data_IF_376809376957
#
_entry.id   IF_376809376957
#
_cell.length_a   1.000
_cell.length_b   1.000
_cell.length_c   1.000
_cell.angle_alpha   90.00
_cell.angle_beta   90.00
_cell.angle_gamma   90.00
#
_symmetry.space_group_name_H-M   'P 1'
#
loop_
_entity.id
_entity.type
_entity.pdbx_description
1 polymer ?
#
# COMPACT_ATOMS: atom_id res chain seq x y z
N UNK A 1 14.60 -13.12 3.10
CA UNK A 1 13.16 -13.63 3.50
C UNK A 1 12.35 -12.07 3.98
N UNK A 2 12.49 -12.28 5.24
CA UNK A 2 12.11 -11.03 5.92
C UNK A 2 11.78 -9.26 5.67
N UNK A 3 13.25 -9.37 5.43
CA UNK A 3 13.71 -7.71 4.86
C UNK A 3 13.15 -7.52 3.04
N UNK A 4 12.97 -8.47 2.57
CA UNK A 4 12.43 -8.79 1.03
C UNK A 4 10.90 -7.99 1.61
N UNK A 5 10.02 -8.47 2.26
CA UNK A 5 8.57 -8.19 2.58
C UNK A 5 8.82 -6.77 3.49
N UNK A 6 9.65 -6.34 3.96
CA UNK A 6 9.51 -5.09 4.55
C UNK A 6 10.26 -3.95 3.63
N UNK A 7 10.75 -4.60 2.80
CA UNK A 7 11.40 -3.65 1.42
C UNK A 7 9.88 -3.22 0.54
N UNK A 8 9.49 -4.45 0.61
CA UNK A 8 8.23 -4.22 -0.33
C UNK A 8 7.19 -3.42 0.14
N UNK A 9 6.78 -3.78 1.47
CA UNK A 9 5.74 -3.06 2.00
C UNK A 9 5.93 -1.49 1.97
N UNK A 10 7.33 -1.07 2.01
CA UNK A 10 7.86 0.14 2.24
C UNK A 10 7.34 1.07 1.16
N UNK A 11 7.87 0.07 0.13
CA UNK A 11 7.58 1.01 -1.59
C UNK A 11 5.90 1.13 -2.16
N UNK A 12 5.19 -0.24 -1.74
CA UNK A 12 4.07 0.04 -1.56
C UNK A 12 3.40 1.34 -0.62
N UNK A 13 3.80 1.68 0.54
CA UNK A 13 3.42 2.50 1.53
C UNK A 13 3.83 3.41 0.55
N UNK A 14 5.39 3.71 0.20
CA UNK A 14 5.65 5.35 -0.39
C UNK A 14 4.71 5.25 -1.92
N UNK A 15 4.57 4.31 -2.48
CA UNK A 15 3.53 4.90 -3.58
C UNK A 15 1.95 5.37 -3.38
N UNK A 16 2.03 5.01 -1.81
CA UNK A 16 0.53 5.33 -1.71
C UNK A 16 0.37 7.05 -1.41
N UNK A 17 1.42 7.16 -0.51
CA UNK A 17 1.69 8.60 0.16
C UNK A 17 1.84 9.80 -0.91
N UNK A 18 2.80 8.79 -2.19
CA UNK A 18 2.88 9.50 -3.41
C UNK A 18 1.99 9.93 -4.48
N UNK A 19 0.97 8.66 -4.30
CA UNK A 19 -0.33 9.11 -5.12
C UNK A 19 -1.21 10.24 -4.43
N UNK A 20 -1.45 9.79 -2.99
CA UNK A 20 -2.01 11.03 -2.35
C UNK A 20 -1.33 12.37 -2.05
N UNK A 21 -0.35 11.77 -2.23
CA UNK A 21 0.56 14.20 -1.86
C UNK A 21 -0.04 14.12 -2.81
N UNK A 22 0.27 13.64 -4.76
CA UNK A 22 -0.04 14.09 -6.01
C UNK A 22 -1.18 14.96 -5.70
N UNK A 23 -2.26 14.41 -5.61
CA UNK A 23 -3.82 14.29 -5.32
C UNK A 23 -3.59 15.61 -4.37
N UNK A 24 -3.31 15.99 -3.45
CA UNK A 24 -3.16 16.74 -2.57
C UNK A 24 -2.61 18.24 -3.39
N UNK A 25 -1.80 17.91 -3.74
CA UNK A 25 -0.57 19.11 -4.77
C UNK A 25 -1.70 19.58 -5.55
N UNK A 26 -2.31 18.98 -6.23
CA UNK A 26 -2.92 19.27 -7.37
C UNK A 26 -4.24 19.20 -7.34
N UNK A 27 -4.40 19.41 -5.85
CA UNK A 27 -6.19 19.42 -5.96
C UNK A 27 -7.57 20.28 -7.04
N UNK A 28 -6.55 21.54 -7.22
CA UNK A 28 -7.34 22.25 -8.09
C UNK A 28 -7.20 21.90 -9.77
N UNK A 29 -6.85 20.91 -10.07
CA UNK A 29 -6.85 20.57 -11.12
C UNK A 29 -7.40 19.33 -11.21
N UNK A 30 -8.23 18.45 -10.04
CA UNK A 30 -9.01 17.68 -9.94
C UNK A 30 -10.50 17.63 -10.19
N UNK A 31 -10.52 17.04 -11.44
CA UNK A 31 -12.27 17.30 -12.38
C UNK A 31 -12.75 15.55 -11.36
N UNK A 32 -14.37 15.35 -11.28
CA UNK A 32 -14.67 14.43 -10.68
C UNK A 32 -14.08 12.83 -11.46
N UNK A 33 -13.37 12.75 -12.22
CA UNK A 33 -13.36 11.37 -12.76
C UNK A 33 -11.55 10.85 -12.61
N UNK A 34 -10.84 12.16 -12.17
CA UNK A 34 -9.47 11.96 -11.80
C UNK A 34 -9.73 11.68 -10.10
N UNK A 35 -10.67 12.18 -9.71
CA UNK A 35 -10.75 12.21 -8.08
C UNK A 35 -11.25 10.43 -8.16
N UNK A 36 -12.01 10.29 -9.17
CA UNK A 36 -12.49 8.74 -8.96
C UNK A 36 -11.44 7.77 -9.15
N UNK A 37 -10.65 7.81 -10.63
CA UNK A 37 -9.09 7.20 -10.87
C UNK A 37 -8.29 7.05 -9.52
N UNK A 38 -7.76 8.54 -8.86
CA UNK A 38 -7.19 7.97 -7.91
C UNK A 38 -7.77 7.43 -6.24
N UNK A 39 -8.95 7.42 -6.26
CA UNK A 39 -9.42 6.76 -5.15
C UNK A 39 -9.58 5.22 -5.71
N UNK A 40 -10.06 5.27 -6.77
CA UNK A 40 -9.93 3.60 -7.06
C UNK A 40 -8.04 2.81 -7.29
N UNK A 41 -7.28 3.99 -7.48
CA UNK A 41 -5.74 3.20 -7.30
C UNK A 41 -5.17 3.29 -5.94
N UNK A 42 -5.63 4.27 -5.17
CA UNK A 42 -5.62 4.31 -3.63
C UNK A 42 -6.16 3.22 -3.32
N UNK A 43 -7.39 2.58 -3.27
CA UNK A 43 -8.20 2.08 -2.82
C UNK A 43 -7.67 0.18 -3.07
N UNK A 44 -7.09 0.07 -4.30
CA UNK A 44 -6.43 -0.92 -4.71
C UNK A 44 -4.58 -1.08 -3.70
N UNK A 45 -3.94 0.14 -3.76
CA UNK A 45 -2.76 -0.28 -3.22
C UNK A 45 -3.47 -0.18 -1.59
N UNK A 46 -3.89 0.24 -1.24
CA UNK A 46 -4.34 -0.35 0.42
C UNK A 46 -4.75 -1.78 0.71
N UNK A 47 -5.39 -2.23 -0.17
CA UNK A 47 -5.71 -3.67 -0.25
C UNK A 47 -4.28 -4.50 -0.28
N UNK A 48 -3.92 -4.60 -1.06
CA UNK A 48 -2.09 -4.71 -1.27
C UNK A 48 -1.67 -4.49 -0.25
N UNK A 49 -1.36 -3.57 0.71
CA UNK A 49 -0.54 -3.51 1.12
C UNK A 49 -1.16 -5.11 2.45
N UNK A 50 -2.81 -4.63 3.22
CA UNK A 50 -3.20 -5.11 3.68
C UNK A 50 -2.89 -6.87 3.86
N UNK A 51 -2.75 -6.95 2.38
CA UNK A 51 -2.91 -8.64 2.00
C UNK A 51 -1.49 -9.23 2.30
N UNK A 52 -0.49 -8.10 2.07
CA UNK A 52 1.15 -8.17 2.33
C UNK A 52 1.31 -8.35 3.77
N UNK A 53 0.43 -7.14 4.68
CA UNK A 53 0.65 -7.68 6.38
C UNK A 53 0.09 -9.38 7.03
N UNK A 54 -1.19 -9.07 6.60
CA UNK A 54 -1.62 -10.55 6.68
C UNK A 54 -0.30 -11.63 6.28
N UNK A 55 -0.02 -11.74 5.41
CA UNK A 55 0.78 -13.05 5.11
C UNK A 55 1.92 -12.86 5.89
N UNK A 56 2.50 -11.59 5.36
CA UNK A 56 3.62 -11.48 6.55
C UNK A 56 3.46 -11.91 8.25
N UNK A 57 2.88 -11.36 8.60
CA UNK A 57 2.04 -11.88 10.16
C UNK A 57 2.12 -13.43 10.24
N UNK A 58 1.14 -13.81 8.86
CA UNK A 58 1.03 -15.79 8.91
C UNK A 58 2.41 -16.50 9.09
N UNK A 59 3.51 -15.59 7.98
CA UNK A 59 4.74 -15.90 8.35
C UNK A 59 5.49 -16.29 9.23
N UNK A 60 5.80 -15.15 9.93
CA UNK A 60 6.16 -14.87 11.51
C UNK A 60 5.44 -15.84 12.39
N UNK A 61 4.24 -16.22 12.57
CA UNK A 61 3.32 -17.30 13.21
C UNK A 61 3.64 -18.19 13.02
N UNK A 62 3.96 -18.66 11.69
CA UNK A 62 4.51 -19.86 11.30
C UNK A 62 6.05 -20.00 11.65
N UNK A 63 6.77 -19.55 11.40
CA UNK A 63 8.38 -19.28 11.90
C UNK A 63 8.72 -19.93 13.66
N UNK A 64 7.33 -18.95 14.30
CA UNK A 64 7.32 -18.91 15.69
C UNK A 64 6.80 -20.02 16.48
N UNK A 65 6.66 -21.06 15.43
CA UNK A 65 5.77 -22.44 15.92
C UNK A 65 6.61 -23.76 15.61
N UNK A 66 7.35 -23.03 14.99
CA UNK A 66 8.49 -24.47 14.16
C UNK A 66 9.81 -24.23 15.21
N UNK A 67 9.77 -22.79 15.97
CA UNK A 67 10.91 -23.37 17.14
C UNK A 67 10.20 -23.35 18.30
#
# INVERSE_FOLDING_TARGET
>A
MVELYKALLISFLTALFGVLGYTFIHYEDFTTTKIIIVSSVAALLFIFIIVLLIFFLKLTKKIAKED
#
